data_IF_492074281976
#
_entry.id   IF_492074281976
#
_cell.length_a   1.000
_cell.length_b   1.000
_cell.length_c   1.000
_cell.angle_alpha   90.00
_cell.angle_beta   90.00
_cell.angle_gamma   90.00
#
_symmetry.space_group_name_H-M   'P 1'
#
loop_
_entity.id
_entity.type
_entity.pdbx_description
1 polymer ?
#
# COMPACT_ATOMS: atom_id res chain seq x y z
N UNK A 1 -24.24 -19.47 -4.73
CA UNK A 1 -24.19 -18.97 -3.03
C UNK A 1 -23.93 -19.89 -2.62
N UNK A 2 -22.84 -19.57 -1.63
CA UNK A 2 -22.42 -20.17 -0.05
C UNK A 2 -22.86 -20.80 0.76
N UNK A 3 -24.37 -20.43 0.21
CA UNK A 3 -25.49 -20.39 1.79
C UNK A 3 -26.12 -22.13 1.29
N UNK A 4 -25.65 -22.83 0.59
CA UNK A 4 -26.04 -24.62 0.94
C UNK A 4 -24.91 -25.24 1.17
N UNK A 5 -24.80 -25.32 2.96
CA UNK A 5 -24.42 -26.34 3.36
C UNK A 5 -23.86 -27.60 2.57
N UNK A 6 -22.14 -27.79 2.59
CA UNK A 6 -22.01 -29.29 2.03
C UNK A 6 -22.11 -30.44 3.22
N UNK A 7 -22.20 -30.11 3.83
CA UNK A 7 -22.49 -31.40 4.90
C UNK A 7 -24.09 -32.04 5.26
N UNK A 8 -23.95 -32.76 5.42
CA UNK A 8 -25.25 -33.45 5.37
C UNK A 8 -25.51 -34.82 6.66
N UNK A 9 -26.18 -34.73 7.11
CA UNK A 9 -26.15 -36.29 8.25
C UNK A 9 -26.39 -37.63 7.64
N UNK A 10 -26.18 -38.96 7.99
CA UNK A 10 -26.02 -39.63 7.19
C UNK A 10 -27.58 -40.17 7.53
N UNK A 11 -28.25 -40.38 8.42
CA UNK A 11 -29.57 -40.54 8.76
C UNK A 11 -30.54 -39.40 8.60
N UNK A 12 -32.28 -40.17 8.35
CA UNK A 12 -33.09 -38.83 8.42
C UNK A 12 -33.67 -38.72 10.16
N UNK A 13 -33.98 -36.99 9.95
CA UNK A 13 -34.91 -36.83 11.06
C UNK A 13 -36.36 -36.74 10.64
N UNK A 14 -37.13 -37.35 11.72
CA UNK A 14 -38.59 -36.93 11.56
C UNK A 14 -39.33 -35.72 11.69
N UNK A 15 -39.86 -34.93 10.88
CA UNK A 15 -39.39 -33.94 10.94
C UNK A 15 -41.34 -33.37 11.87
N UNK A 16 -41.83 -34.44 12.01
CA UNK A 16 -42.89 -34.05 12.80
C UNK A 16 -42.83 -33.96 14.27
N UNK A 17 -41.72 -34.58 15.06
CA UNK A 17 -41.18 -34.64 15.95
C UNK A 17 -39.80 -34.25 16.42
N UNK A 18 -39.66 -33.89 17.66
CA UNK A 18 -38.41 -33.20 18.36
C UNK A 18 -37.43 -34.78 18.29
N UNK A 19 -35.82 -34.24 18.13
CA UNK A 19 -35.53 -35.39 17.33
C UNK A 19 -34.10 -35.41 18.52
N UNK A 20 -34.03 -36.50 19.45
CA UNK A 20 -32.63 -36.34 20.61
C UNK A 20 -31.42 -36.56 19.75
N UNK A 21 -30.59 -36.06 19.83
CA UNK A 21 -29.48 -36.73 19.13
C UNK A 21 -28.15 -36.68 20.23
N UNK A 22 -27.32 -37.49 20.90
CA UNK A 22 -26.13 -38.06 21.51
C UNK A 22 -25.21 -38.25 20.90
N UNK A 23 -24.16 -37.75 21.60
CA UNK A 23 -22.56 -37.72 21.43
C UNK A 23 -22.13 -38.89 22.52
N UNK A 24 -21.56 -39.96 22.34
CA UNK A 24 -21.38 -40.68 23.02
C UNK A 24 -19.78 -40.82 23.01
N UNK A 25 -18.74 -40.75 23.72
CA UNK A 25 -17.48 -41.46 24.07
C UNK A 25 -17.25 -43.13 23.33
N UNK A 26 -16.52 -43.32 22.93
CA UNK A 26 -15.94 -44.81 22.20
C UNK A 26 -16.55 -45.74 23.24
N UNK A 27 -16.30 -45.69 24.87
CA UNK A 27 -16.85 -46.62 25.53
C UNK A 27 -18.10 -46.51 25.20
N UNK A 28 -19.48 -46.00 24.48
CA UNK A 28 -20.55 -46.02 25.08
C UNK A 28 -21.60 -45.93 25.72
N UNK A 29 -20.92 -45.06 27.26
CA UNK A 29 -21.78 -45.21 28.56
C UNK A 29 -21.51 -43.20 28.72
N UNK A 30 -20.25 -43.08 28.23
CA UNK A 30 -20.01 -41.55 28.60
C UNK A 30 -20.67 -40.91 27.47
N UNK A 31 -21.62 -40.07 28.21
CA UNK A 31 -22.10 -38.87 27.34
C UNK A 31 -21.47 -38.00 27.37
N UNK A 32 -20.54 -37.65 26.27
CA UNK A 32 -20.03 -36.41 25.87
C UNK A 32 -20.92 -34.52 25.68
N UNK A 33 -22.12 -35.09 24.23
CA UNK A 33 -22.48 -33.59 24.39
C UNK A 33 -24.42 -34.67 23.60
N UNK A 34 -24.62 -33.24 24.14
CA UNK A 34 -26.48 -34.08 23.40
C UNK A 34 -27.11 -32.79 22.74
N UNK A 35 -28.59 -32.75 21.79
CA UNK A 35 -29.11 -31.76 21.73
C UNK A 35 -30.43 -32.04 20.65
N UNK A 36 -31.37 -31.74 21.31
CA UNK A 36 -32.68 -32.12 21.02
C UNK A 36 -32.59 -31.03 19.66
N UNK A 37 -33.17 -31.29 18.49
CA UNK A 37 -33.74 -30.73 17.51
C UNK A 37 -35.30 -30.22 17.49
N UNK A 38 -35.76 -29.42 17.36
CA UNK A 38 -37.20 -29.17 17.09
C UNK A 38 -37.68 -29.68 16.18
N UNK A 39 -38.78 -30.54 15.94
CA UNK A 39 -39.92 -30.49 15.13
C UNK A 39 -40.17 -29.20 14.46
N UNK A 40 -40.63 -29.64 13.13
CA UNK A 40 -41.33 -28.89 12.25
C UNK A 40 -40.29 -27.67 11.39
N UNK A 41 -38.88 -28.71 11.25
CA UNK A 41 -37.47 -27.69 10.21
C UNK A 41 -37.90 -28.32 9.01
N UNK A 42 -37.72 -27.35 7.73
CA UNK A 42 -37.72 -27.41 7.01
C UNK A 42 -36.57 -27.83 6.25
N UNK A 43 -36.43 -28.34 4.78
CA UNK A 43 -35.73 -28.62 4.33
C UNK A 43 -34.93 -26.85 3.75
N UNK A 44 -33.25 -27.39 3.58
CA UNK A 44 -32.38 -26.76 3.29
C UNK A 44 -32.33 -25.81 4.55
N UNK A 45 -32.91 -26.35 5.70
CA UNK A 45 -32.22 -25.47 7.03
C UNK A 45 -31.36 -26.41 7.71
N UNK A 46 -30.36 -25.60 8.47
CA UNK A 46 -29.64 -26.41 9.46
C UNK A 46 -29.60 -25.49 10.94
N UNK A 47 -29.60 -26.51 11.82
CA UNK A 47 -30.23 -26.11 13.05
C UNK A 47 -28.36 -25.84 13.98
N UNK A 48 -28.15 -24.91 14.86
CA UNK A 48 -26.64 -24.11 14.65
C UNK A 48 -26.77 -23.31 15.68
N UNK A 49 -26.00 -23.04 16.74
CA UNK A 49 -26.10 -22.16 17.84
C UNK A 49 -25.62 -20.93 17.16
N UNK A 50 -26.51 -20.11 17.80
CA UNK A 50 -26.51 -18.17 17.54
C UNK A 50 -25.09 -17.66 17.28
N UNK A 51 -24.08 -17.95 18.17
CA UNK A 51 -22.80 -17.28 18.85
C UNK A 51 -22.08 -18.48 18.98
N UNK A 52 -20.62 -18.46 18.94
CA UNK A 52 -19.96 -19.58 18.92
C UNK A 52 -19.90 -20.10 20.30
N UNK A 53 -20.32 -21.33 20.74
CA UNK A 53 -20.28 -21.10 22.47
C UNK A 53 -21.78 -21.10 22.95
N UNK A 54 -22.19 -20.61 22.35
CA UNK A 54 -23.82 -19.86 22.87
C UNK A 54 -24.55 -20.83 23.57
N UNK A 55 -25.52 -20.92 24.85
CA UNK A 55 -26.39 -21.85 24.80
C UNK A 55 -27.69 -21.75 24.25
N UNK A 56 -27.72 -20.69 23.30
CA UNK A 56 -29.16 -20.82 22.45
C UNK A 56 -28.75 -21.52 20.96
N UNK A 57 -29.73 -21.81 20.59
CA UNK A 57 -30.04 -22.55 19.18
C UNK A 57 -30.53 -21.66 18.22
N UNK A 58 -30.86 -21.88 17.10
CA UNK A 58 -31.29 -21.34 16.02
C UNK A 58 -31.38 -21.91 14.82
N UNK A 59 -32.14 -21.70 14.12
CA UNK A 59 -32.70 -22.54 12.66
C UNK A 59 -31.95 -21.24 11.17
N UNK A 60 -30.57 -21.32 11.31
CA UNK A 60 -30.42 -21.14 10.12
C UNK A 60 -30.43 -21.57 8.80
N UNK A 61 -30.57 -20.51 7.75
CA UNK A 61 -30.87 -21.00 6.42
C UNK A 61 -31.98 -20.52 6.05
N UNK A 62 -32.85 -19.59 6.80
CA UNK A 62 -34.55 -19.20 5.82
C UNK A 62 -34.77 -17.91 5.94
N UNK A 63 -33.36 -16.77 5.75
CA UNK A 63 -33.57 -15.47 5.25
C UNK A 63 -32.01 -15.13 5.32
N UNK A 64 -32.04 -13.41 4.69
CA UNK A 64 -31.12 -12.99 4.27
C UNK A 64 -29.92 -13.02 5.41
N UNK A 65 -30.33 -12.85 6.48
CA UNK A 65 -29.25 -12.49 7.72
C UNK A 65 -28.94 -13.93 8.51
N UNK A 66 -28.74 -14.99 7.60
CA UNK A 66 -29.57 -16.25 8.49
C UNK A 66 -28.62 -17.36 7.76
N UNK A 67 -27.68 -17.16 7.51
CA UNK A 67 -26.33 -17.40 6.47
C UNK A 67 -26.17 -18.80 7.58
N UNK A 68 -25.59 -20.30 6.50
CA UNK A 68 -25.10 -21.75 7.07
C UNK A 68 -23.40 -21.09 6.89
N UNK A 69 -22.48 -21.42 8.09
CA UNK A 69 -21.12 -21.44 8.00
C UNK A 69 -20.67 -22.71 7.92
N UNK A 70 -20.15 -23.48 7.17
CA UNK A 70 -19.71 -24.90 7.08
C UNK A 70 -18.58 -24.62 7.71
N UNK A 71 -17.76 -25.52 8.86
CA UNK A 71 -16.58 -25.41 9.03
C UNK A 71 -15.74 -24.01 9.36
N UNK A 72 -17.31 -23.32 9.54
CA UNK A 72 -16.06 -21.70 10.10
C UNK A 72 -17.12 -21.39 11.53
N UNK A 73 -16.75 -20.02 12.13
CA UNK A 73 -17.36 -19.43 12.84
C UNK A 73 -19.02 -19.42 12.96
N UNK A 74 -19.90 -19.65 13.96
CA UNK A 74 -21.18 -18.84 13.58
C UNK A 74 -21.74 -17.26 13.43
N UNK A 75 -20.65 -16.53 13.61
CA UNK A 75 -20.59 -15.28 13.39
C UNK A 75 -18.96 -15.13 13.15
N UNK A 76 -19.36 -14.42 11.73
CA UNK A 76 -18.37 -13.79 11.18
C UNK A 76 -18.00 -12.14 12.22
N UNK A 77 -16.95 -12.02 13.12
CA UNK A 77 -16.49 -11.29 13.95
C UNK A 77 -15.68 -10.38 12.95
N UNK A 78 -15.83 -10.28 11.58
CA UNK A 78 -14.82 -9.07 11.12
C UNK A 78 -15.93 -7.46 10.95
N UNK A 79 -16.47 -7.65 11.92
CA UNK A 79 -17.57 -6.11 12.10
C UNK A 79 -16.28 -5.13 12.22
N UNK A 80 -15.68 -4.54 11.13
CA UNK A 80 -15.44 -2.80 11.51
C UNK A 80 -16.13 -2.35 11.75
N UNK A 81 -16.10 -1.85 12.73
CA UNK A 81 -17.05 -0.68 13.39
C UNK A 81 -16.76 0.27 12.91
N UNK A 82 -15.79 0.22 12.48
CA UNK A 82 -15.81 2.76 12.17
C UNK A 82 -16.18 2.44 10.73
N UNK A 83 -16.11 1.06 10.06
CA UNK A 83 -16.66 1.58 8.40
C UNK A 83 -18.14 0.71 8.51
N UNK A 84 -18.96 -0.07 9.46
CA UNK A 84 -20.54 0.01 9.73
C UNK A 84 -20.80 1.58 10.28
N UNK A 85 -20.32 2.47 11.21
CA UNK A 85 -20.56 3.52 11.20
C UNK A 85 -20.28 4.84 10.62
N UNK A 86 -19.70 4.39 9.34
CA UNK A 86 -19.30 5.14 8.54
C UNK A 86 -20.87 4.91 7.69
N UNK A 87 -21.00 3.77 7.28
CA UNK A 87 -22.66 3.14 6.46
C UNK A 87 -23.75 3.96 7.24
N UNK A 88 -23.74 3.64 8.59
CA UNK A 88 -25.16 4.08 9.56
C UNK A 88 -25.23 5.90 9.15
N UNK A 89 -24.19 6.19 9.12
CA UNK A 89 -23.87 7.70 9.96
C UNK A 89 -23.67 8.70 8.33
N UNK A 90 -23.31 8.25 7.12
CA UNK A 90 -22.77 8.82 6.33
C UNK A 90 -22.92 7.10 4.75
N UNK A 91 -24.27 7.36 4.63
CA UNK A 91 -24.76 6.82 3.64
C UNK A 91 -24.42 6.26 2.21
N UNK A 92 -24.77 8.25 2.01
CA UNK A 92 -24.30 8.36 0.60
C UNK A 92 -22.88 8.87 0.56
N UNK A 93 -21.83 9.14 1.67
CA UNK A 93 -20.33 9.36 1.78
C UNK A 93 -19.63 10.63 0.99
N UNK A 94 -20.66 11.44 2.23
CA UNK A 94 -20.61 13.45 1.88
C UNK A 94 -19.98 13.34 2.92
N UNK A 95 -20.22 13.28 4.27
CA UNK A 95 -18.97 13.10 5.08
C UNK A 95 -17.62 13.07 5.06
N UNK A 96 -17.34 11.27 4.23
CA UNK A 96 -16.25 10.86 3.85
C UNK A 96 -15.58 12.01 3.42
N UNK A 97 -16.14 12.43 2.06
CA UNK A 97 -15.58 13.50 1.30
C UNK A 97 -15.15 14.64 1.78
N UNK A 98 -15.86 15.39 2.46
CA UNK A 98 -15.87 16.92 3.08
C UNK A 98 -14.35 16.35 3.76
N UNK A 99 -14.06 15.50 5.17
CA UNK A 99 -13.24 15.49 5.43
C UNK A 99 -11.94 15.30 4.63
N UNK A 100 -11.99 14.28 3.52
CA UNK A 100 -10.90 14.07 3.12
C UNK A 100 -10.45 15.27 2.41
N UNK A 101 -11.14 15.96 1.83
CA UNK A 101 -11.04 17.38 0.88
C UNK A 101 -10.12 18.67 1.88
N UNK A 102 -10.63 18.49 3.28
CA UNK A 102 -10.60 19.51 4.57
C UNK A 102 -9.37 19.05 4.94
N UNK A 103 -8.78 17.43 4.79
CA UNK A 103 -7.32 17.72 5.19
C UNK A 103 -5.85 17.61 3.95
N UNK A 104 -6.64 17.97 3.04
CA UNK A 104 -5.65 17.75 1.69
C UNK A 104 -5.30 19.86 1.88
N UNK A 105 -6.45 20.12 2.19
CA UNK A 105 -5.96 21.76 1.85
C UNK A 105 -5.54 22.23 3.21
N UNK A 106 -5.78 21.90 4.01
CA UNK A 106 -5.08 22.06 5.80
C UNK A 106 -3.54 21.62 5.44
N UNK A 107 -3.01 20.45 4.92
CA UNK A 107 -1.86 19.99 4.34
C UNK A 107 -1.40 21.01 3.21
N UNK A 108 -2.01 21.84 2.36
CA UNK A 108 -1.25 22.50 1.34
C UNK A 108 -0.83 23.88 1.68
N UNK A 109 -2.12 24.58 2.86
CA UNK A 109 -2.18 25.51 3.43
C UNK A 109 -0.75 25.73 4.69
N UNK A 110 -0.51 24.42 5.25
CA UNK A 110 0.31 24.36 5.74
C UNK A 110 1.62 24.32 5.18
N UNK A 111 2.34 23.53 4.16
CA UNK A 111 3.12 24.25 3.39
C UNK A 111 3.50 24.95 2.76
N UNK A 112 2.38 25.62 2.23
CA UNK A 112 2.62 26.99 1.65
C UNK A 112 3.10 28.27 2.95
N UNK A 113 2.53 27.96 4.40
CA UNK A 113 3.02 28.61 5.50
C UNK A 113 4.57 28.52 5.59
N UNK A 114 4.85 27.18 5.59
CA UNK A 114 6.33 26.99 5.41
C UNK A 114 7.09 27.31 4.85
N UNK A 115 6.93 26.68 3.52
CA UNK A 115 8.08 27.72 2.43
C UNK A 115 7.94 29.15 2.45
N UNK A 116 6.57 30.30 3.16
CA UNK A 116 6.71 31.10 2.71
C UNK A 116 7.78 31.50 4.06
N UNK A 117 7.47 31.05 5.35
CA UNK A 117 8.54 31.55 6.34
C UNK A 117 10.25 31.45 5.80
N UNK A 118 10.68 30.08 5.33
CA UNK A 118 11.61 29.66 5.30
C UNK A 118 12.23 30.34 4.19
N UNK A 119 11.46 31.08 3.25
CA UNK A 119 12.05 32.18 1.76
C UNK A 119 12.25 33.39 2.63
N UNK A 120 11.06 34.26 3.46
CA UNK A 120 11.24 35.64 4.30
C UNK A 120 12.32 35.43 4.83
N UNK A 121 12.68 34.06 5.74
CA UNK A 121 14.12 34.30 6.64
C UNK A 121 15.23 34.38 5.70
N UNK A 122 15.21 33.57 4.81
CA UNK A 122 16.27 33.38 3.81
C UNK A 122 16.27 34.94 3.03
N UNK A 123 15.71 35.25 2.67
CA UNK A 123 15.62 36.64 2.08
C UNK A 123 16.66 37.56 3.16
N UNK A 124 15.78 37.87 4.29
CA UNK A 124 15.75 38.72 4.99
C UNK A 124 17.53 38.50 5.51
N UNK A 125 18.41 37.11 5.81
CA UNK A 125 19.30 36.93 6.13
C UNK A 125 20.31 37.40 4.53
N UNK A 126 19.94 37.04 3.52
CA UNK A 126 20.89 37.99 2.43
C UNK A 126 20.85 39.10 2.73
N UNK A 127 19.94 40.22 2.69
CA UNK A 127 20.03 41.34 2.88
C UNK A 127 21.00 41.88 4.42
N UNK A 128 20.63 40.99 5.05
CA UNK A 128 21.78 41.02 6.54
C UNK A 128 23.35 40.65 5.84
N UNK A 129 23.87 39.76 4.99
CA UNK A 129 25.21 39.38 4.29
C UNK A 129 25.43 40.61 3.65
N UNK A 130 24.36 41.06 2.88
CA UNK A 130 24.79 41.89 1.56
C UNK A 130 25.45 43.42 2.06
N UNK A 131 24.28 43.63 3.24
CA UNK A 131 24.96 45.08 3.52
C UNK A 131 25.87 45.06 4.45
N UNK A 132 26.70 43.94 5.30
CA UNK A 132 27.80 43.45 6.09
C UNK A 132 29.10 43.37 5.32
N UNK A 133 28.80 42.69 3.94
CA UNK A 133 29.94 42.72 2.85
C UNK A 133 30.47 44.20 2.41
N UNK A 134 29.28 44.92 2.68
CA UNK A 134 29.59 46.28 1.60
C UNK A 134 29.81 47.68 3.12
N UNK A 135 30.05 46.88 4.51
CA UNK A 135 30.34 48.20 5.33
C UNK A 135 29.21 49.21 5.48
N UNK A 136 27.64 48.78 4.99
CA UNK A 136 27.23 49.95 5.39
C UNK A 136 26.01 49.37 6.83
N UNK A 137 26.32 50.24 7.82
CA UNK A 137 25.15 50.65 8.83
C UNK A 137 23.95 50.68 8.58
N UNK A 138 23.82 51.43 7.82
CA UNK A 138 22.28 52.46 7.87
C UNK A 138 21.54 51.83 6.33
N UNK A 139 20.17 51.79 7.22
CA UNK A 139 19.17 50.60 6.05
C UNK A 139 18.69 51.85 5.30
N UNK A 140 18.74 53.09 5.59
CA UNK A 140 18.21 54.07 4.19
C UNK A 140 19.05 54.08 3.25
N UNK A 141 20.78 53.87 2.95
CA UNK A 141 21.46 53.53 2.08
C UNK A 141 21.53 52.24 1.49
N UNK A 142 21.37 51.23 2.38
CA UNK A 142 21.41 50.05 1.84
C UNK A 142 19.96 49.96 0.98
N UNK A 143 18.59 50.89 1.25
CA UNK A 143 17.60 50.61 0.27
C UNK A 143 18.02 51.27 -1.15
N UNK A 144 18.84 52.54 -0.92
CA UNK A 144 19.06 53.29 -2.05
C UNK A 144 19.90 52.75 -2.92
N UNK A 145 21.26 52.04 -2.66
CA UNK A 145 22.04 51.26 -3.35
C UNK A 145 21.83 50.05 -3.97
N UNK A 146 20.02 49.59 -3.85
CA UNK A 146 19.99 47.99 -3.51
C UNK A 146 20.25 47.02 -3.13
N UNK A 147 20.94 47.84 -2.10
CA UNK A 147 21.74 46.15 -1.42
C UNK A 147 20.86 44.99 -1.11
N UNK A 148 21.39 43.60 -1.75
CA UNK A 148 20.38 42.26 -1.48
C UNK A 148 18.75 42.25 -2.54
N UNK A 149 19.36 43.08 -3.37
CA UNK A 149 17.90 42.87 -4.53
C UNK A 149 18.64 42.71 -5.73
N UNK A 150 19.05 41.50 -5.85
CA UNK A 150 19.82 41.09 -7.77
C UNK A 150 18.67 41.20 -8.33
N UNK A 151 18.65 41.71 -9.32
CA UNK A 151 17.22 41.30 -10.57
C UNK A 151 17.76 40.35 -11.28
N UNK A 152 16.52 39.81 -11.29
CA UNK A 152 16.08 38.41 -11.93
C UNK A 152 17.15 38.29 -13.45
N UNK A 153 17.41 39.20 -13.85
CA UNK A 153 18.14 39.40 -15.03
C UNK A 153 19.83 39.11 -14.62
N UNK A 154 20.20 39.78 -13.55
CA UNK A 154 21.47 39.47 -13.02
C UNK A 154 21.84 37.94 -12.82
N UNK A 155 20.76 37.27 -12.04
CA UNK A 155 20.88 36.05 -12.03
C UNK A 155 20.53 34.98 -13.08
N UNK A 156 19.75 35.61 -14.18
CA UNK A 156 19.98 34.59 -15.51
C UNK A 156 21.40 34.64 -16.12
N UNK A 157 21.92 36.40 -16.32
CA UNK A 157 23.40 36.28 -16.78
C UNK A 157 23.83 35.74 -16.18
N UNK A 158 23.87 35.55 -14.99
CA UNK A 158 25.39 34.98 -14.26
C UNK A 158 24.85 33.41 -14.43
N UNK A 159 23.68 32.49 -14.84
CA UNK A 159 23.32 31.32 -14.54
C UNK A 159 24.06 30.81 -16.29
N UNK A 160 23.75 31.55 -17.41
CA UNK A 160 24.23 31.53 -18.25
C UNK A 160 25.55 31.33 -18.51
N UNK A 161 26.38 32.04 -17.84
CA UNK A 161 27.99 32.74 -18.14
C UNK A 161 27.99 31.63 -17.56
N UNK A 162 27.56 30.78 -16.40
CA UNK A 162 28.21 29.49 -15.80
C UNK A 162 27.55 28.11 -16.46
N UNK A 163 26.60 28.28 -17.40
CA UNK A 163 26.15 27.54 -18.29
C UNK A 163 27.30 26.87 -19.53
N UNK A 164 27.74 28.29 -19.72
CA UNK A 164 28.56 28.24 -21.09
C UNK A 164 29.92 27.69 -20.82
N UNK A 165 30.15 27.90 -19.34
CA UNK A 165 31.76 27.75 -18.86
C UNK A 165 31.52 26.49 -18.39
N UNK A 166 30.75 25.84 -18.24
CA UNK A 166 30.45 24.19 -18.31
C UNK A 166 30.37 23.38 -19.31
N UNK A 167 30.03 24.41 -20.64
CA UNK A 167 29.84 23.54 -21.83
C UNK A 167 30.92 23.72 -22.49
N UNK A 168 31.47 24.65 -21.99
CA UNK A 168 32.69 24.77 -22.63
C UNK A 168 33.96 23.53 -22.60
N UNK A 169 33.84 23.00 -21.22
CA UNK A 169 34.36 21.91 -20.23
C UNK A 169 34.22 21.07 -20.89
N UNK A 170 33.55 20.45 -21.71
CA UNK A 170 32.97 19.21 -22.23
C UNK A 170 33.94 19.16 -23.94
N UNK A 171 34.57 18.30 -24.22
CA UNK A 171 35.86 18.17 -25.35
C UNK A 171 34.99 18.43 -26.29
N UNK A 172 34.67 18.78 -27.59
CA UNK A 172 33.81 18.35 -28.77
C UNK A 172 34.56 17.64 -29.38
N UNK A 173 33.89 16.12 -29.09
CA UNK A 173 34.94 14.50 -29.61
C UNK A 173 34.76 14.97 -31.70
N UNK A 174 35.55 15.24 -32.39
CA UNK A 174 36.14 15.29 -33.69
C UNK A 174 35.59 13.46 -33.56
N UNK A 175 34.32 13.55 -34.62
CA UNK A 175 33.79 12.57 -35.41
C UNK A 175 34.37 11.64 -36.33
N UNK A 176 35.94 11.66 -35.67
CA UNK A 176 36.45 11.08 -36.80
C UNK A 176 37.48 10.23 -36.09
N UNK A 177 36.64 8.55 -36.37
CA UNK A 177 37.30 7.23 -36.14
C UNK A 177 38.60 6.44 -36.66
N UNK A 178 39.43 6.60 -36.37
CA UNK A 178 40.40 6.39 -37.21
C UNK A 178 40.65 4.91 -36.59
N UNK A 179 40.35 3.74 -37.25
CA UNK A 179 40.69 2.32 -36.79
C UNK A 179 41.91 1.47 -37.44
N UNK A 180 42.43 1.41 -36.31
CA UNK A 180 43.83 1.03 -37.07
C UNK A 180 43.64 -0.72 -36.97
N UNK A 181 43.59 -1.08 -37.98
CA UNK A 181 43.54 -2.75 -38.31
C UNK A 181 44.58 -3.45 -37.40
N UNK A 182 44.49 -3.86 -36.05
CA UNK A 182 45.77 -4.72 -36.33
C UNK A 182 44.97 -6.19 -36.47
N UNK A 183 45.95 -6.39 -37.45
CA UNK A 183 46.11 -8.38 -37.92
C UNK A 183 46.36 -8.89 -36.82
N UNK A 184 45.57 -9.85 -36.11
CA UNK A 184 45.87 -11.13 -34.77
C UNK A 184 46.88 -11.71 -35.57
N UNK A 185 48.42 -11.76 -35.34
CA UNK A 185 49.39 -13.23 -35.71
C UNK A 185 48.63 -14.10 -34.27
N UNK A 186 48.58 -15.21 -35.25
CA UNK A 186 47.87 -16.37 -34.39
C UNK A 186 48.53 -16.78 -33.16
N UNK A 187 47.81 -16.93 -31.90
CA UNK A 187 48.78 -17.10 -30.70
C UNK A 187 48.35 -18.08 -30.61
N UNK A 188 49.65 -19.73 -30.35
CA UNK A 188 49.51 -20.88 -29.68
C UNK A 188 48.23 -20.95 -28.91
N UNK A 189 48.15 -20.13 -27.83
CA UNK A 189 47.36 -20.09 -26.45
C UNK A 189 45.90 -20.36 -26.95
N UNK A 190 45.53 -20.01 -27.90
CA UNK A 190 44.00 -20.04 -27.94
C UNK A 190 43.54 -21.07 -29.30
N UNK A 191 44.72 -22.20 -29.58
CA UNK A 191 44.34 -23.08 -30.63
C UNK A 191 43.50 -24.03 -30.14
N UNK A 192 42.71 -24.95 -31.01
CA UNK A 192 41.52 -25.57 -30.27
C UNK A 192 42.17 -26.86 -30.62
N UNK A 193 43.21 -27.19 -31.68
CA UNK A 193 44.27 -28.49 -31.72
C UNK A 193 44.37 -29.10 -30.76
N UNK A 194 44.96 -28.37 -29.56
CA UNK A 194 45.64 -28.93 -28.02
C UNK A 194 44.00 -29.45 -26.96
N UNK A 195 43.06 -28.74 -27.19
CA UNK A 195 41.84 -29.29 -26.43
C UNK A 195 41.16 -30.63 -26.92
N UNK A 196 41.52 -31.36 -28.18
CA UNK A 196 40.82 -32.31 -28.98
C UNK A 196 41.19 -33.48 -28.06
N UNK A 197 40.44 -34.54 -27.57
CA UNK A 197 41.23 -35.76 -27.15
C UNK A 197 41.97 -36.30 -27.78
N UNK A 198 43.29 -37.27 -28.61
CA UNK A 198 43.70 -38.00 -29.04
C UNK A 198 43.09 -39.67 -28.60
N UNK A 199 42.52 -40.52 -30.02
CA UNK A 199 42.14 -41.55 -29.99
C UNK A 199 43.09 -42.26 -29.93
N UNK A 200 43.09 -43.52 -29.29
CA UNK A 200 43.62 -44.64 -28.90
C UNK A 200 44.11 -44.93 -30.44
N UNK A 201 45.64 -45.66 -30.49
CA UNK A 201 45.84 -46.38 -31.78
C UNK A 201 45.95 -47.78 -31.26
N UNK A 202 45.53 -48.13 -32.36
CA UNK A 202 44.99 -50.17 -32.37
C UNK A 202 46.51 -50.54 -32.62
#
# INVERSE_FOLDING_TARGET
MPNRGTFHVSFTLDPSKENYIALYDSNGKTLIDEITVPAGMLADQSYAREEDGSANWVIKGGGEHSYVTPSTNNMTLDKNEKIENFKKHDADGFGMAIIAMSVVFIGLILLYVSFKIVGNIAVKLGKRNAMKAIGITDKVEAKEKNLGSHSGEEAAAIAMALHEFMNDAHDVEDMILTINKVKRTYSPWSSKIYTLRQTPKR
#
